data_IF_373003642350
#
_entry.id   IF_373003642350
#
_cell.length_a   1.000
_cell.length_b   1.000
_cell.length_c   1.000
_cell.angle_alpha   90.00
_cell.angle_beta   90.00
_cell.angle_gamma   90.00
#
_symmetry.space_group_name_H-M   'P 1'
#
loop_
_entity.id
_entity.type
_entity.pdbx_description
1 polymer ?
#
# COMPACT_ATOMS: atom_id res chain seq x y z
N UNK A 1 -21.84 -10.94 -15.56
CA UNK A 1 -20.16 -11.28 -15.52
C UNK A 1 -19.77 -11.09 -14.40
N UNK A 2 -20.16 -11.52 -13.08
CA UNK A 2 -19.33 -11.16 -11.96
C UNK A 2 -18.48 -12.65 -11.99
N UNK A 3 -16.87 -11.87 -12.36
CA UNK A 3 -16.25 -12.66 -11.79
C UNK A 3 -15.77 -13.49 -10.60
N UNK A 4 -16.50 -14.71 -10.13
CA UNK A 4 -16.09 -15.31 -8.77
C UNK A 4 -14.43 -15.27 -8.21
N UNK A 5 -14.12 -13.96 -6.89
CA UNK A 5 -13.30 -14.22 -6.25
C UNK A 5 -12.54 -15.02 -5.43
N UNK A 6 -13.75 -15.98 -5.31
CA UNK A 6 -13.76 -17.45 -4.01
C UNK A 6 -11.90 -18.01 -4.57
N UNK A 7 -11.45 -17.86 -6.01
CA UNK A 7 -10.62 -19.57 -6.35
C UNK A 7 -9.52 -18.88 -6.54
N UNK A 8 -8.47 -17.91 -6.20
CA UNK A 8 -7.29 -17.45 -6.08
C UNK A 8 -6.71 -17.42 -4.29
N UNK A 9 -7.23 -18.36 -3.64
CA UNK A 9 -6.91 -18.98 -2.36
C UNK A 9 -6.43 -20.15 -2.47
N UNK A 10 -6.28 -21.14 -3.32
CA UNK A 10 -6.31 -22.48 -3.40
C UNK A 10 -4.21 -22.41 -3.35
N UNK A 11 -3.65 -21.58 -3.87
CA UNK A 11 -1.99 -21.17 -3.37
C UNK A 11 -1.25 -21.75 -2.26
N UNK A 12 -2.42 -22.19 -1.19
CA UNK A 12 -2.21 -22.21 -0.10
C UNK A 12 -2.02 -23.71 0.53
N UNK A 13 -2.19 -24.60 -0.12
CA UNK A 13 -1.71 -26.06 0.26
C UNK A 13 -0.57 -26.51 0.25
N UNK A 14 0.17 -25.95 0.09
CA UNK A 14 1.94 -26.00 -0.27
C UNK A 14 2.02 -25.25 0.18
N UNK A 15 2.98 -25.62 1.43
CA UNK A 15 3.99 -24.27 2.87
C UNK A 15 4.75 -23.30 1.74
N UNK A 16 4.32 -22.28 1.86
CA UNK A 16 5.13 -21.00 1.18
C UNK A 16 6.50 -21.48 1.71
N UNK A 17 7.51 -21.77 1.19
CA UNK A 17 9.42 -21.80 1.35
C UNK A 17 9.42 -21.03 1.19
N UNK A 18 9.53 -19.59 1.02
CA UNK A 18 10.05 -18.62 0.63
C UNK A 18 10.04 -17.10 1.08
N UNK A 19 10.64 -16.18 0.88
CA UNK A 19 10.34 -15.02 1.24
C UNK A 19 9.26 -14.37 0.44
N UNK A 20 8.63 -13.50 1.16
CA UNK A 20 7.44 -12.74 0.32
C UNK A 20 8.06 -11.67 0.24
N UNK A 21 8.10 -10.98 -1.29
CA UNK A 21 8.37 -10.15 -1.88
C UNK A 21 7.29 -8.30 -1.86
N UNK A 22 7.69 -7.21 -1.21
CA UNK A 22 6.95 -6.04 -1.31
C UNK A 22 7.49 -4.68 -2.10
N UNK A 23 6.53 -5.11 -3.56
CA UNK A 23 7.07 -3.99 -4.23
C UNK A 23 6.17 -2.93 -3.99
N UNK A 24 7.22 -2.30 -3.76
CA UNK A 24 6.40 -0.57 -3.50
C UNK A 24 6.31 -0.14 -4.82
N UNK A 25 4.72 0.74 -4.83
CA UNK A 25 4.62 1.78 -5.73
C UNK A 25 4.32 2.93 -5.17
N UNK A 26 4.95 3.99 -5.52
CA UNK A 26 4.85 5.58 -5.50
C UNK A 26 3.87 5.95 -6.07
N UNK A 27 2.90 6.85 -6.14
CA UNK A 27 2.10 7.84 -7.56
C UNK A 27 2.56 6.87 -8.65
N UNK A 28 2.95 5.74 -8.83
CA UNK A 28 2.99 4.75 -9.84
C UNK A 28 3.78 4.28 -10.06
N UNK A 29 5.02 4.86 -9.84
CA UNK A 29 6.74 4.62 -9.53
C UNK A 29 6.82 3.73 -9.04
N UNK A 30 6.95 2.55 -9.81
CA UNK A 30 7.40 1.29 -9.38
C UNK A 30 9.33 1.62 -8.51
N UNK A 31 9.29 0.60 -7.48
CA UNK A 31 9.95 0.21 -6.85
C UNK A 31 10.38 -1.35 -6.19
N UNK A 32 10.84 -1.73 -6.98
CA UNK A 32 11.23 -3.59 -6.54
C UNK A 32 11.62 -4.20 -5.42
N UNK A 33 11.12 -4.92 -4.53
CA UNK A 33 11.59 -5.23 -3.78
C UNK A 33 12.24 -6.46 -4.00
N UNK A 34 13.91 -6.58 -4.38
CA UNK A 34 14.81 -7.64 -4.84
C UNK A 34 15.24 -8.68 -3.47
N UNK A 35 15.12 -8.92 -2.63
CA UNK A 35 15.70 -9.20 -1.48
C UNK A 35 14.67 -10.09 -0.83
N UNK A 36 13.29 -9.74 -0.62
CA UNK A 36 11.75 -9.84 -0.04
C UNK A 36 12.40 -10.26 1.29
N UNK A 37 11.08 -10.72 2.49
CA UNK A 37 11.49 -11.01 3.37
C UNK A 37 10.53 -12.31 3.63
N UNK A 38 11.32 -13.09 4.47
CA UNK A 38 10.71 -14.43 5.24
C UNK A 38 9.61 -13.96 6.66
N UNK A 39 8.35 -15.15 5.96
CA UNK A 39 7.44 -14.62 6.59
C UNK A 39 6.49 -16.18 6.70
N UNK A 40 6.08 -16.23 7.74
CA UNK A 40 5.24 -17.46 8.49
C UNK A 40 4.71 -17.59 7.38
N UNK A 41 3.62 -16.91 6.85
CA UNK A 41 2.37 -16.94 6.00
C UNK A 41 2.07 -15.51 5.77
N UNK A 42 0.71 -15.45 4.25
CA UNK A 42 0.20 -14.73 3.86
C UNK A 42 -0.47 -13.44 4.64
N UNK A 43 -0.92 -14.21 5.93
CA UNK A 43 -1.27 -13.49 6.95
C UNK A 43 -0.37 -12.58 7.83
N UNK A 44 0.70 -13.08 7.99
CA UNK A 44 2.35 -12.29 8.33
C UNK A 44 2.60 -10.91 7.68
N UNK A 45 2.37 -11.51 6.59
CA UNK A 45 2.62 -10.62 4.67
C UNK A 45 2.18 -9.36 4.91
N UNK A 46 0.84 -9.80 5.30
CA UNK A 46 -0.58 -8.18 5.06
C UNK A 46 -0.34 -7.70 6.01
N UNK A 47 -0.13 -8.27 7.71
CA UNK A 47 0.43 -7.43 8.79
C UNK A 47 1.70 -6.72 8.48
N UNK A 48 2.62 -7.09 8.29
CA UNK A 48 4.58 -6.58 7.48
C UNK A 48 3.59 -5.49 6.71
N UNK A 49 3.17 -5.70 5.68
CA UNK A 49 2.75 -5.19 4.64
C UNK A 49 2.19 -3.58 5.48
N UNK A 50 0.91 -3.50 5.92
CA UNK A 50 0.69 -2.51 6.48
C UNK A 50 1.54 -1.75 7.49
N UNK A 51 1.74 -2.44 8.33
CA UNK A 51 2.87 -1.62 9.03
C UNK A 51 3.79 -0.81 8.59
N UNK A 52 4.57 -1.60 7.41
CA UNK A 52 5.74 -0.41 6.94
C UNK A 52 5.21 0.09 5.75
N UNK A 53 4.00 0.28 5.36
CA UNK A 53 3.17 1.20 4.62
C UNK A 53 3.29 2.20 5.55
N UNK A 54 2.29 2.33 6.65
CA UNK A 54 2.06 3.38 7.54
C UNK A 54 3.47 4.13 8.36
N UNK A 55 4.76 3.53 8.46
CA UNK A 55 5.58 3.80 8.70
C UNK A 55 6.04 4.83 6.98
N UNK A 56 6.19 4.40 6.48
CA UNK A 56 6.44 5.45 4.96
C UNK A 56 5.49 6.11 4.87
N UNK A 57 4.65 6.52 5.27
CA UNK A 57 3.09 7.07 5.15
C UNK A 57 3.74 8.13 5.99
N UNK A 58 3.68 8.09 7.45
CA UNK A 58 3.87 9.16 8.15
C UNK A 58 4.69 10.20 8.57
N UNK A 59 6.07 9.51 7.87
CA UNK A 59 7.57 10.69 7.81
C UNK A 59 7.22 11.73 6.34
N UNK A 60 5.82 11.30 6.05
CA UNK A 60 5.82 11.66 4.05
C UNK A 60 4.65 12.61 4.04
N UNK A 61 3.51 12.74 5.54
CA UNK A 61 2.52 13.77 5.44
C UNK A 61 3.07 15.30 4.43
N UNK A 62 2.80 15.59 3.53
CA UNK A 62 3.59 17.43 2.66
C UNK A 62 1.85 17.89 2.17
N UNK A 63 2.08 19.41 3.11
CA UNK A 63 1.34 20.21 3.16
C UNK A 63 0.35 20.11 1.90
N UNK A 64 0.13 19.42 1.13
CA UNK A 64 -1.20 19.91 0.10
C UNK A 64 -1.58 18.94 -1.08
N UNK A 65 -0.33 17.75 -1.19
CA UNK A 65 -0.67 17.26 -2.22
C UNK A 65 -1.08 15.73 -1.96
N UNK A 66 -2.06 15.16 -2.72
CA UNK A 66 -2.37 13.85 -2.86
C UNK A 66 -1.13 13.00 -3.06
N UNK A 67 -1.20 11.44 -2.02
CA UNK A 67 -0.19 10.73 -2.26
C UNK A 67 -1.25 9.66 -2.33
N UNK A 68 -0.33 8.58 -3.11
CA UNK A 68 -0.50 7.53 -3.01
C UNK A 68 0.68 6.48 -2.66
N UNK A 69 0.83 5.53 -2.11
CA UNK A 69 1.54 4.38 -1.43
C UNK A 69 1.22 3.26 -1.66
N UNK A 70 1.55 2.08 -2.20
CA UNK A 70 0.94 0.87 -1.92
C UNK A 70 1.66 -0.08 -2.16
N UNK A 71 1.90 -0.86 -1.52
CA UNK A 71 2.70 -2.75 -1.82
C UNK A 71 2.10 -3.69 -2.55
N UNK A 72 2.30 -4.29 -3.57
CA UNK A 72 2.39 -5.52 -4.33
C UNK A 72 3.42 -6.56 -4.07
N UNK A 73 2.30 -7.53 -3.09
CA UNK A 73 2.93 -8.28 -2.03
C UNK A 73 2.76 -9.54 -3.27
N UNK A 74 4.10 -10.41 -3.61
CA UNK A 74 4.13 -11.87 -3.70
C UNK A 74 5.01 -12.93 -3.50
N UNK A 75 4.99 -13.97 -3.66
CA UNK A 75 6.01 -15.07 -2.97
C UNK A 75 7.10 -15.13 -4.18
N UNK A 76 7.89 -14.12 -4.31
CA UNK A 76 8.74 -14.23 -5.80
C UNK A 76 8.28 -15.37 -7.07
N UNK A 77 7.04 -15.22 -7.41
CA UNK A 77 6.48 -15.50 -8.70
C UNK A 77 6.23 -14.43 -9.25
N UNK A 78 6.31 -13.79 -10.44
CA UNK A 78 5.58 -12.83 -11.28
C UNK A 78 3.96 -12.48 -10.95
N UNK A 79 3.30 -13.30 -9.97
CA UNK A 79 1.83 -12.97 -9.65
C UNK A 79 1.68 -12.45 -8.07
N UNK A 80 1.28 -11.32 -7.98
CA UNK A 80 0.39 -10.63 -6.97
C UNK A 80 -0.18 -11.07 -6.47
N UNK A 81 -0.21 -12.35 -5.05
CA UNK A 81 -0.96 -12.32 -3.83
C UNK A 81 -2.02 -11.71 -3.80
N UNK A 82 -2.02 -10.08 -3.15
CA UNK A 82 -2.63 -9.11 -2.56
C UNK A 82 -1.78 -7.65 -2.93
N UNK A 83 -2.31 -6.61 -2.73
CA UNK A 83 -2.09 -5.23 -2.76
C UNK A 83 -2.53 -4.08 -1.25
N UNK A 84 -1.85 -3.89 -0.52
CA UNK A 84 -2.26 -3.08 0.61
C UNK A 84 -1.59 -1.75 -0.34
N UNK A 85 -2.53 -0.37 0.29
CA UNK A 85 -2.55 0.57 -0.35
C UNK A 85 -3.15 1.88 0.78
N UNK A 86 -2.18 2.99 0.82
CA UNK A 86 -3.08 3.73 1.46
C UNK A 86 -2.55 5.24 0.56
N UNK A 87 -4.08 6.22 0.60
CA UNK A 87 -4.57 7.10 -0.11
C UNK A 87 -4.58 8.20 0.69
N UNK A 88 -3.81 9.55 1.05
CA UNK A 88 -3.91 10.18 1.52
C UNK A 88 -4.22 11.94 0.33
N UNK A 89 -5.66 12.35 1.50
CA UNK A 89 -5.76 13.62 0.29
C UNK A 89 -5.68 14.95 1.70
N UNK A 90 -5.19 15.64 1.06
CA UNK A 90 -5.78 17.19 1.63
C UNK A 90 -6.58 17.95 1.31
N UNK A 91 -7.70 17.86 1.50
CA UNK A 91 -8.70 19.00 1.48
C UNK A 91 -8.64 20.49 2.12
N UNK A 92 -8.55 21.72 1.75
CA UNK A 92 -8.41 22.88 2.64
C UNK A 92 -9.60 23.26 2.36
N UNK A 93 -10.36 23.80 3.73
CA UNK A 93 -11.37 24.57 3.42
C UNK A 93 -11.25 26.35 2.97
N UNK A 94 -11.68 27.04 2.43
CA UNK A 94 -11.69 27.72 2.27
C UNK A 94 -11.34 28.93 3.32
N UNK A 95 -10.56 29.60 3.30
CA UNK A 95 -10.44 30.62 4.63
C UNK A 95 -11.01 31.34 4.14
N UNK A 96 -12.08 32.06 4.25
CA UNK A 96 -12.75 33.20 4.39
C UNK A 96 -12.34 33.97 5.66
N UNK A 97 -11.02 34.70 4.87
CA UNK A 97 -10.90 35.91 5.85
C UNK A 97 -10.27 36.92 4.72
N UNK A 98 -12.15 37.38 4.96
CA UNK A 98 -12.13 38.53 4.20
C UNK A 98 -13.45 39.47 4.97
N UNK A 99 -12.40 39.59 6.29
CA UNK A 99 -12.92 40.72 7.68
C UNK A 99 -12.94 42.38 6.33
N UNK A 100 -14.20 42.48 6.76
CA UNK A 100 -13.86 44.33 5.83
C UNK A 100 -13.48 45.29 6.46
N UNK A 101 -12.12 45.70 6.13
CA UNK A 101 -11.79 46.47 6.75
C UNK A 101 -12.73 47.81 6.61
N UNK A 102 -13.42 48.50 7.81
CA UNK A 102 -13.73 49.16 8.44
C UNK A 102 -13.02 50.65 8.22
N UNK A 103 -13.67 51.62 7.59
CA UNK A 103 -12.80 52.92 7.28
C UNK A 103 -14.28 53.44 6.45
#
# INVERSE_FOLDING_TARGET
>A
MIRDRGNLFKASLLGHHGPFFFDLTENGIPYPDTEGTELANSAAAEDEAARALFEIVKDQVPGGTFRQVAFQVHDGTNISLFEVKVTCEVTRAAHSDDRPLEA
#
